data_IF_133279024143
#
_entry.id   IF_133279024143
#
_cell.length_a   1.000
_cell.length_b   1.000
_cell.length_c   1.000
_cell.angle_alpha   90.00
_cell.angle_beta   90.00
_cell.angle_gamma   90.00
#
_symmetry.space_group_name_H-M   'P 1'
#
loop_
_entity.id
_entity.type
_entity.pdbx_description
1 polymer ?
#
# COMPACT_ATOMS: atom_id res chain seq x y z
N UNK A 1 18.06 10.38 5.00
CA UNK A 1 17.26 9.36 4.43
C UNK A 1 18.10 8.37 3.39
N UNK A 2 17.62 7.32 3.16
CA UNK A 2 17.83 6.62 1.83
C UNK A 2 17.12 6.42 0.77
N UNK A 3 17.20 6.98 -0.45
CA UNK A 3 16.15 7.00 -1.23
C UNK A 3 15.99 5.56 -1.32
N UNK A 4 16.22 4.65 -2.04
CA UNK A 4 16.03 2.99 -2.48
C UNK A 4 15.29 2.32 -0.66
N UNK A 5 15.26 2.49 0.15
CA UNK A 5 14.60 2.32 1.64
C UNK A 5 13.55 2.80 1.34
N UNK A 6 12.87 4.01 0.78
CA UNK A 6 11.78 4.74 0.76
C UNK A 6 10.76 3.98 0.03
N UNK A 7 11.89 3.54 -1.07
CA UNK A 7 10.58 2.44 -1.97
C UNK A 7 10.12 1.60 -1.15
N UNK A 8 11.28 0.64 -0.97
CA UNK A 8 11.39 -0.56 -0.06
C UNK A 8 9.78 -0.71 1.03
N UNK A 9 10.12 0.27 1.52
CA UNK A 9 9.06 0.48 2.86
C UNK A 9 7.66 0.84 2.49
N UNK A 10 7.95 1.75 1.21
CA UNK A 10 6.29 1.90 0.15
C UNK A 10 6.05 0.65 -0.48
N UNK A 11 6.86 -0.36 -0.75
CA UNK A 11 6.20 -1.68 -1.39
C UNK A 11 5.59 -2.64 -0.57
N UNK A 12 6.48 -3.12 0.95
CA UNK A 12 6.18 -3.78 2.25
C UNK A 12 4.66 -3.48 2.61
N UNK A 13 4.52 -1.83 2.79
CA UNK A 13 3.43 -1.26 3.43
C UNK A 13 2.68 -1.61 2.42
N UNK A 14 2.06 -1.38 0.97
CA UNK A 14 1.21 -1.39 -0.16
C UNK A 14 1.02 -2.90 0.16
N UNK A 15 1.78 -3.75 -0.13
CA UNK A 15 1.26 -5.25 -0.10
C UNK A 15 0.50 -5.72 1.43
N UNK A 16 1.44 -5.01 2.44
CA UNK A 16 0.61 -5.29 3.49
C UNK A 16 -1.11 -4.93 3.70
N UNK A 17 -1.06 -3.57 3.47
CA UNK A 17 -2.50 -2.99 3.57
C UNK A 17 -3.35 -4.01 2.30
N UNK A 18 -3.08 -4.33 0.97
CA UNK A 18 -3.61 -4.99 0.61
C UNK A 18 -3.94 -6.27 0.75
N UNK A 19 -3.30 -7.25 1.65
CA UNK A 19 -3.47 -7.87 2.63
C UNK A 19 -4.74 -8.04 3.45
N UNK A 20 -4.61 -7.00 3.89
CA UNK A 20 -5.40 -6.65 5.19
C UNK A 20 -6.88 -6.75 4.45
N UNK A 21 -7.02 -6.47 3.40
CA UNK A 21 -8.48 -6.15 2.61
C UNK A 21 -8.88 -7.39 2.13
N UNK A 22 -8.68 -8.55 2.26
CA UNK A 22 -8.26 -9.90 1.89
C UNK A 22 -9.92 -10.57 2.45
N UNK A 23 -10.19 -9.84 3.98
CA UNK A 23 -11.17 -10.61 4.27
C UNK A 23 -12.52 -9.38 4.19
N UNK A 24 -12.48 -8.60 3.72
CA UNK A 24 -13.78 -7.74 3.12
C UNK A 24 -13.98 -7.55 1.38
N UNK A 25 -12.92 -8.42 0.65
CA UNK A 25 -12.86 -9.10 -0.80
C UNK A 25 -13.95 -10.18 -0.46
N UNK A 26 -13.32 -11.07 0.52
CA UNK A 26 -14.49 -12.16 0.53
C UNK A 26 -15.56 -12.03 0.79
N UNK A 27 -15.89 -11.34 1.97
CA UNK A 27 -17.22 -10.72 2.68
C UNK A 27 -18.11 -10.82 1.53
N UNK A 28 -17.95 -9.69 0.57
CA UNK A 28 -18.82 -9.11 -0.24
C UNK A 28 -19.12 -10.46 -1.52
N UNK A 29 -17.74 -11.32 -2.02
CA UNK A 29 -17.53 -12.39 -2.79
C UNK A 29 -18.73 -13.25 -2.57
N UNK A 30 -18.82 -13.88 -1.27
CA UNK A 30 -19.84 -14.31 -0.44
C UNK A 30 -21.51 -14.23 -0.67
N UNK A 31 -21.60 -12.78 -0.37
CA UNK A 31 -22.64 -12.30 -0.33
C UNK A 31 -23.12 -12.46 -1.43
N UNK A 32 -22.19 -11.44 -2.86
CA UNK A 32 -22.78 -11.96 -4.27
C UNK A 32 -23.33 -13.35 -4.85
N UNK A 33 -22.28 -14.49 -4.26
CA UNK A 33 -22.77 -15.42 -4.64
C UNK A 33 -24.23 -16.41 -3.72
N UNK A 34 -23.97 -15.60 -2.80
CA UNK A 34 -25.63 -16.47 -2.13
C UNK A 34 -26.33 -15.78 -2.70
N UNK A 35 -26.50 -14.62 -2.98
CA UNK A 35 -27.79 -14.03 -3.42
C UNK A 35 -28.06 -14.79 -5.02
N UNK A 36 -26.73 -15.14 -6.00
CA UNK A 36 -26.89 -15.73 -7.16
C UNK A 36 -27.34 -16.78 -6.77
N UNK A 37 -26.93 -17.86 -5.52
CA UNK A 37 -27.31 -19.15 -5.81
C UNK A 37 -28.55 -19.26 -5.48
N UNK A 38 -29.59 -18.95 -4.72
CA UNK A 38 -31.02 -18.56 -3.86
C UNK A 38 -31.88 -18.99 -5.58
N UNK A 39 -31.61 -18.18 -6.72
CA UNK A 39 -32.12 -18.32 -8.08
C UNK A 39 -32.01 -19.75 -8.82
N UNK A 40 -31.33 -21.03 -8.16
CA UNK A 40 -31.01 -21.96 -8.83
C UNK A 40 -32.74 -23.17 -8.06
N UNK A 41 -32.23 -22.44 -7.08
CA UNK A 41 -34.25 -23.45 -6.44
C UNK A 41 -35.22 -23.15 -7.14
N UNK A 42 -35.56 -21.88 -7.37
CA UNK A 42 -36.21 -21.56 -8.32
C UNK A 42 -36.67 -22.39 -9.26
N UNK A 43 -35.44 -22.66 -10.27
CA UNK A 43 -35.11 -23.61 -11.15
C UNK A 43 -35.50 -25.03 -11.21
N UNK A 44 -35.70 -25.46 -10.42
CA UNK A 44 -35.55 -27.11 -9.98
C UNK A 44 -37.53 -27.02 -9.82
N UNK A 45 -38.09 -26.32 -9.96
CA UNK A 45 -39.85 -25.96 -9.12
C UNK A 45 -40.27 -27.05 -10.72
N UNK A 46 -41.30 -27.92 -10.64
CA UNK A 46 -41.92 -28.59 -11.63
C UNK A 46 -43.22 -27.57 -12.10
N UNK A 47 -43.94 -26.90 -11.01
CA UNK A 47 -44.91 -26.14 -11.02
C UNK A 47 -44.52 -24.49 -12.07
N UNK A 48 -44.76 -24.28 -12.99
CA UNK A 48 -44.18 -23.28 -13.80
C UNK A 48 -45.14 -21.74 -13.25
N UNK A 49 -45.99 -22.16 -12.53
CA UNK A 49 -46.71 -21.02 -12.00
C UNK A 49 -45.83 -20.29 -10.46
N UNK A 50 -45.48 -21.28 -10.00
CA UNK A 50 -44.78 -21.32 -8.54
C UNK A 50 -43.53 -20.98 -9.09
N UNK A 51 -42.69 -21.69 -9.96
CA UNK A 51 -41.21 -21.13 -10.44
C UNK A 51 -41.40 -19.88 -10.47
N UNK A 52 -42.18 -19.36 -11.67
CA UNK A 52 -42.14 -17.59 -11.74
C UNK A 52 -42.56 -17.26 -10.82
N UNK A 53 -43.52 -17.96 -9.77
CA UNK A 53 -43.34 -16.66 -8.44
C UNK A 53 -42.76 -16.41 -7.27
N UNK A 54 -41.61 -17.49 -7.66
CA UNK A 54 -40.38 -17.66 -6.92
C UNK A 54 -39.20 -17.14 -7.39
N UNK A 55 -39.12 -16.75 -8.96
CA UNK A 55 -38.37 -15.96 -9.55
C UNK A 55 -38.43 -14.53 -8.99
N UNK A 56 -39.92 -14.28 -9.18
CA UNK A 56 -40.37 -12.47 -8.74
C UNK A 56 -39.89 -12.37 -7.15
N UNK A 57 -40.34 -13.32 -6.47
CA UNK A 57 -39.99 -13.08 -4.95
C UNK A 57 -38.50 -12.86 -4.59
N UNK A 58 -37.82 -13.72 -5.30
CA UNK A 58 -36.08 -14.16 -4.70
C UNK A 58 -36.04 -12.85 -5.86
N UNK A 59 -36.13 -12.64 -6.96
CA UNK A 59 -35.36 -11.47 -7.71
C UNK A 59 -35.59 -10.15 -7.06
N UNK A 60 -36.67 -9.98 -6.01
CA UNK A 60 -37.24 -8.73 -5.27
C UNK A 60 -36.44 -8.70 -3.94
N UNK A 61 -35.90 -9.76 -3.47
CA UNK A 61 -34.92 -9.98 -2.15
C UNK A 61 -33.70 -9.95 -2.38
N UNK A 62 -33.24 -10.53 -3.82
CA UNK A 62 -31.74 -10.49 -3.71
C UNK A 62 -31.16 -9.11 -4.45
N UNK A 63 -32.37 -8.33 -5.24
CA UNK A 63 -31.76 -7.03 -5.88
C UNK A 63 -31.85 -6.35 -4.61
N UNK A 64 -31.66 -5.89 -3.33
CA UNK A 64 -31.35 -5.50 -2.51
C UNK A 64 -29.69 -6.56 -1.89
N UNK A 65 -29.80 -7.10 -1.84
CA UNK A 65 -28.22 -7.74 -1.80
C UNK A 65 -27.70 -7.38 -2.80
N UNK A 66 -27.96 -7.42 -4.10
CA UNK A 66 -27.05 -6.77 -4.97
C UNK A 66 -26.85 -5.48 -4.73
N UNK A 67 -27.19 -4.78 -5.03
CA UNK A 67 -27.29 -3.42 -3.99
C UNK A 67 -26.61 -3.51 -3.39
N UNK A 68 -26.61 -4.02 -2.05
CA UNK A 68 -25.52 -3.90 -0.63
C UNK A 68 -24.00 -4.00 -1.29
N UNK A 69 -24.10 -5.39 -2.13
CA UNK A 69 -22.79 -6.12 -2.81
C UNK A 69 -22.23 -4.37 -3.53
N UNK A 70 -22.85 -3.56 -4.62
CA UNK A 70 -22.37 -3.11 -4.97
C UNK A 70 -21.80 -1.57 -4.34
N UNK A 71 -22.70 -1.02 -3.36
CA UNK A 71 -22.16 -0.48 -2.39
C UNK A 71 -20.89 -0.53 -1.55
N UNK A 72 -20.70 -1.67 -0.61
CA UNK A 72 -19.87 -1.77 -0.30
C UNK A 72 -18.86 -2.60 -1.29
N UNK A 73 -18.48 -2.63 -2.48
CA UNK A 73 -17.62 -3.22 -3.59
C UNK A 73 -17.01 -1.48 -3.69
N UNK A 74 -17.88 -0.14 -4.02
CA UNK A 74 -17.10 0.83 -4.53
C UNK A 74 -17.02 1.78 -2.86
N UNK A 75 -17.23 1.63 -1.89
CA UNK A 75 -16.87 1.90 -0.42
C UNK A 75 -15.36 1.16 -0.01
N UNK A 76 -15.39 0.48 -0.67
CA UNK A 76 -14.22 -0.70 -0.19
C UNK A 76 -12.89 -0.25 -0.98
N UNK A 77 -13.26 0.01 -2.37
CA UNK A 77 -12.32 0.03 -3.64
C UNK A 77 -12.31 1.25 -3.25
N UNK A 78 -12.83 2.62 -2.67
CA UNK A 78 -12.18 3.61 -2.43
C UNK A 78 -11.64 3.97 -0.99
N UNK A 79 -12.15 3.36 -0.48
CA UNK A 79 -11.20 3.35 1.02
C UNK A 79 -10.10 2.87 0.77
N UNK A 80 -9.50 1.79 -0.10
CA UNK A 80 -8.41 0.64 -0.19
C UNK A 80 -7.36 2.14 -1.30
N UNK A 81 -7.96 2.54 -2.33
CA UNK A 81 -7.38 3.37 -3.08
C UNK A 81 -7.06 5.19 -2.32
N UNK A 82 -7.61 5.11 -0.76
CA UNK A 82 -7.15 6.55 -0.12
C UNK A 82 -5.81 5.66 0.53
N UNK A 83 -6.00 4.77 1.47
CA UNK A 83 -4.81 4.53 1.85
C UNK A 83 -3.85 4.01 1.12
N UNK A 84 -3.56 3.52 -0.05
CA UNK A 84 -2.55 3.44 -1.20
C UNK A 84 -1.89 4.67 -1.51
N UNK A 85 -2.75 5.71 -1.67
CA UNK A 85 -2.46 7.16 -1.98
C UNK A 85 -1.68 7.73 -0.75
N UNK A 86 -2.12 7.45 0.15
CA UNK A 86 -1.30 8.09 1.86
C UNK A 86 -0.31 7.24 1.12
N UNK A 87 0.05 5.95 1.24
CA UNK A 87 1.78 5.50 1.30
C UNK A 87 1.86 5.93 0.45
N UNK A 88 1.66 6.44 -1.00
CA UNK A 88 2.56 6.99 -1.94
C UNK A 88 3.26 8.64 -1.31
N UNK A 89 1.85 9.17 -0.41
CA UNK A 89 2.42 10.47 -0.31
C UNK A 89 4.01 10.51 0.70
N UNK A 90 3.59 9.62 1.51
CA UNK A 90 4.51 8.88 2.69
C UNK A 90 5.95 8.60 1.56
N UNK A 91 5.95 7.78 0.50
CA UNK A 91 7.15 7.61 0.07
C UNK A 91 7.47 9.01 -0.80
N UNK A 92 7.00 9.67 -1.80
CA UNK A 92 7.25 11.10 -2.08
C UNK A 92 7.85 11.49 -1.46
N UNK A 93 7.22 12.41 0.10
CA UNK A 93 8.15 13.06 1.44
C UNK A 93 9.62 12.35 1.24
N UNK A 94 9.64 11.13 1.64
CA UNK A 94 10.57 10.45 2.25
C UNK A 94 11.74 10.95 1.02
N UNK A 95 11.52 10.41 -0.74
CA UNK A 95 12.83 10.87 -1.04
C UNK A 95 13.16 12.14 -1.41
N UNK A 96 12.01 12.92 -1.33
CA UNK A 96 12.58 14.59 -1.34
C UNK A 96 13.38 14.82 0.05
N UNK A 97 13.27 14.12 1.03
CA UNK A 97 13.99 14.97 2.08
C UNK A 97 15.44 13.92 1.80
N UNK A 98 15.31 12.72 1.19
CA UNK A 98 16.76 12.18 0.40
C UNK A 98 17.58 13.01 -0.18
N UNK A 99 16.77 13.09 -1.26
CA UNK A 99 17.18 14.02 -2.13
C UNK A 99 17.85 15.42 -1.51
N UNK A 100 17.02 16.22 -0.65
CA UNK A 100 17.71 17.28 -0.05
C UNK A 100 18.83 16.81 1.00
N UNK A 101 18.84 15.80 1.54
CA UNK A 101 19.72 15.59 2.05
C UNK A 101 21.02 15.40 1.56
N UNK A 102 20.82 14.62 0.28
CA UNK A 102 21.94 14.53 -0.95
C UNK A 102 22.68 15.97 -1.26
N UNK A 103 21.64 16.68 -1.82
CA UNK A 103 22.07 18.12 -2.48
C UNK A 103 22.99 18.38 -1.42
N UNK A 104 22.77 18.69 -0.26
CA UNK A 104 23.26 19.96 0.78
C UNK A 104 24.11 19.31 1.58
N UNK A 105 24.29 17.75 1.76
CA UNK A 105 25.89 16.91 1.96
C UNK A 105 27.28 16.92 0.89
N UNK A 106 26.25 17.03 -0.87
CA UNK A 106 27.43 17.30 -1.34
C UNK A 106 27.56 18.37 -1.86
N UNK A 107 26.77 19.85 -1.21
CA UNK A 107 27.56 21.53 -1.32
C UNK A 107 28.45 21.48 -0.43
N UNK A 108 28.27 20.88 0.87
CA UNK A 108 28.86 20.92 1.97
C UNK A 108 30.24 20.42 1.76
N UNK A 109 30.44 19.27 0.79
CA UNK A 109 31.27 18.45 0.97
C UNK A 109 31.92 19.13 -0.38
N UNK A 110 31.66 19.73 -1.15
CA UNK A 110 32.40 20.82 -2.46
C UNK A 110 33.08 22.17 -1.96
N UNK A 111 32.32 22.55 -0.68
CA UNK A 111 32.66 23.97 -0.15
C UNK A 111 33.71 23.32 0.73
N UNK A 112 34.10 22.17 1.51
CA UNK A 112 34.96 21.79 2.32
C UNK A 112 36.05 21.39 1.32
N UNK A 113 36.26 20.81 -0.13
CA UNK A 113 37.10 20.56 -0.95
C UNK A 113 37.46 21.67 -1.13
N UNK A 114 36.88 22.84 -1.94
CA UNK A 114 37.44 24.36 -2.49
C UNK A 114 38.17 24.80 -1.18
N UNK A 115 38.01 24.91 0.29
CA UNK A 115 38.60 25.32 0.97
C UNK A 115 39.96 25.13 1.05
N UNK A 116 39.93 23.57 1.42
CA UNK A 116 41.08 22.96 1.37
C UNK A 116 42.03 23.26 0.07
N UNK A 117 41.20 23.30 -0.77
CA UNK A 117 42.09 23.65 -2.13
C UNK A 117 42.58 25.36 -2.29
N UNK A 118 41.80 25.76 -1.37
CA UNK A 118 42.18 27.20 -1.48
C UNK A 118 43.08 27.55 -0.04
N UNK A 119 44.19 26.50 0.53
CA UNK A 119 44.76 26.62 0.96
C UNK A 119 44.44 26.94 3.15
N UNK A 120 43.04 26.53 2.64
CA UNK A 120 42.71 26.47 4.53
C UNK A 120 43.62 25.40 4.84
N UNK A 121 43.32 25.55 6.96
CA UNK A 121 44.70 24.55 7.34
C UNK A 121 43.23 22.97 7.19
N UNK A 122 43.56 22.17 7.15
CA UNK A 122 43.01 20.77 6.98
C UNK A 122 42.30 20.89 8.44
N UNK A 123 40.63 20.31 8.70
CA UNK A 123 40.61 20.37 9.88
C UNK A 123 41.11 19.66 10.77
N UNK A 124 41.30 20.12 12.15
CA UNK A 124 42.72 19.21 12.92
C UNK A 124 41.71 17.40 13.18
N UNK A 125 42.10 16.78 12.88
CA UNK A 125 41.78 15.59 13.41
C UNK A 125 41.07 15.75 14.77
N UNK A 126 39.91 15.64 14.88
CA UNK A 126 39.74 14.77 15.85
C UNK A 126 40.07 13.27 16.10
N UNK A 127 41.07 12.90 16.85
CA UNK A 127 41.73 11.39 17.07
C UNK A 127 40.48 10.93 17.95
N UNK A 128 39.59 10.23 16.93
CA UNK A 128 39.16 8.82 17.64
C UNK A 128 39.81 7.75 16.97
N UNK A 129 40.59 7.87 17.90
CA UNK A 129 41.71 6.52 17.78
C UNK A 129 41.20 5.54 17.24
N UNK A 130 41.52 5.77 15.99
CA UNK A 130 41.56 4.13 15.18
C UNK A 130 43.15 3.51 14.94
N UNK A 131 43.05 3.10 16.63
CA UNK A 131 44.77 2.57 16.70
C UNK A 131 43.51 0.92 15.91
N UNK A 132 44.47 0.61 14.84
CA UNK A 132 44.29 -0.93 14.61
C UNK A 132 45.90 -1.26 14.46
N UNK A 133 45.70 -2.40 15.70
CA UNK A 133 46.51 -3.16 16.47
C UNK A 133 46.58 -4.50 15.36
N UNK A 134 47.54 -4.46 14.37
CA UNK A 134 48.02 -5.64 13.61
C UNK A 134 48.63 -6.45 15.05
N UNK A 135 47.79 -7.54 15.71
CA UNK A 135 48.96 -8.15 16.25
C UNK A 135 48.89 -9.64 15.30
N UNK A 136 49.96 -9.69 14.70
CA UNK A 136 50.85 -11.10 14.55
C UNK A 136 50.88 -11.77 15.67
N UNK A 137 50.48 -13.02 15.75
CA UNK A 137 50.93 -14.35 16.83
C UNK A 137 50.08 -15.39 16.22
#
# INVERSE_FOLDING_TARGET
VDYGKCQKDFDINSDAVILAWNSTLYGIQQSAESGCSTFFDCSSLVDYVMAFECFASVGAEQSKIMYQVSANSIEAASDLKIHLQTLETFKTNCQNTADRDYVESTASTYENLNKCLGGAPLPEQTTADWFHSTSWN
#
